data_IF_292429817116
#
_entry.id   IF_292429817116
#
_cell.length_a   1.000
_cell.length_b   1.000
_cell.length_c   1.000
_cell.angle_alpha   90.00
_cell.angle_beta   90.00
_cell.angle_gamma   90.00
#
_symmetry.space_group_name_H-M   'P 1'
#
loop_
_entity.id
_entity.type
_entity.pdbx_description
1 polymer ?
#
# COMPACT_ATOMS: atom_id res chain seq x y z
N UNK A 1 -28.67 8.66 6.86
CA UNK A 1 -27.51 7.25 7.00
C UNK A 1 -27.20 8.22 8.64
N UNK A 2 -27.72 6.49 9.38
CA UNK A 2 -27.22 7.29 11.12
C UNK A 2 -25.77 7.07 11.19
N UNK A 3 -24.92 8.06 11.53
CA UNK A 3 -23.44 7.77 11.90
C UNK A 3 -23.72 6.55 13.01
N UNK A 4 -23.28 5.87 12.63
CA UNK A 4 -22.33 5.08 13.77
C UNK A 4 -20.67 5.11 14.19
N UNK A 5 -20.78 5.81 15.89
CA UNK A 5 -19.42 6.16 16.08
C UNK A 5 -18.50 5.31 16.00
N UNK A 6 -18.74 4.11 15.62
CA UNK A 6 -17.98 2.70 15.65
C UNK A 6 -17.11 2.95 14.21
N UNK A 7 -17.77 3.66 13.56
CA UNK A 7 -17.05 3.60 12.06
C UNK A 7 -16.20 4.48 11.61
N UNK A 8 -15.11 4.19 10.67
CA UNK A 8 -14.42 4.82 10.67
C UNK A 8 -14.44 6.86 10.50
N UNK A 9 -14.11 7.41 10.12
CA UNK A 9 -14.34 8.96 10.15
C UNK A 9 -13.34 9.68 9.80
N UNK A 10 -13.29 10.60 8.95
CA UNK A 10 -12.17 11.01 8.54
C UNK A 10 -11.98 13.27 8.91
N UNK A 11 -11.63 13.40 9.15
CA UNK A 11 -11.44 14.96 9.93
C UNK A 11 -9.98 15.42 9.13
N UNK A 12 -10.34 16.91 8.53
CA UNK A 12 -8.76 17.29 8.14
C UNK A 12 -8.56 18.62 8.51
N UNK A 13 -7.61 18.78 9.20
CA UNK A 13 -7.07 19.48 10.07
C UNK A 13 -6.41 20.96 8.97
N UNK A 14 -5.99 20.41 8.18
CA UNK A 14 -4.75 21.39 7.83
C UNK A 14 -5.05 21.60 5.89
N UNK A 15 -4.69 22.47 5.34
CA UNK A 15 -4.11 22.18 3.84
C UNK A 15 -2.92 23.19 3.47
N UNK A 16 -2.44 22.35 2.81
CA UNK A 16 -1.98 23.82 1.83
C UNK A 16 -2.08 23.16 0.05
N UNK A 17 -2.85 24.26 -0.15
CA UNK A 17 -2.64 23.86 -1.91
C UNK A 17 -4.31 22.31 -1.94
N UNK A 18 -3.84 21.87 -2.13
CA UNK A 18 -4.59 20.56 -2.19
C UNK A 18 -3.72 19.57 -1.60
N UNK A 19 -2.71 19.70 -1.26
CA UNK A 19 -1.72 18.69 0.53
C UNK A 19 -2.86 19.12 0.99
N UNK A 20 -3.52 17.77 2.10
CA UNK A 20 -3.68 18.20 3.10
C UNK A 20 -3.51 17.37 4.17
N UNK A 21 -3.48 17.63 5.42
CA UNK A 21 -3.59 16.54 7.00
C UNK A 21 -4.71 16.42 7.61
N UNK A 22 -4.92 15.46 7.80
CA UNK A 22 -5.96 14.93 8.34
C UNK A 22 -5.65 13.33 9.73
N UNK A 23 -6.74 12.95 10.16
CA UNK A 23 -6.88 11.60 10.71
C UNK A 23 -8.12 10.97 10.72
N UNK A 24 -7.46 9.80 10.11
CA UNK A 24 -8.60 8.52 9.83
C UNK A 24 -9.08 7.97 11.73
N UNK A 25 -9.88 8.39 12.13
CA UNK A 25 -10.65 7.39 13.14
C UNK A 25 -10.61 5.86 13.13
N UNK A 26 -10.36 4.95 13.14
CA UNK A 26 -10.76 3.48 12.86
C UNK A 26 -10.76 3.05 14.61
N UNK A 27 -11.91 2.33 14.78
CA UNK A 27 -12.00 0.92 15.96
C UNK A 27 -10.57 0.94 17.07
N UNK A 28 -9.19 0.70 15.91
CA UNK A 28 -8.02 0.31 16.72
C UNK A 28 -7.20 1.36 17.27
N UNK A 29 -8.00 3.13 16.41
CA UNK A 29 -7.11 4.05 17.31
C UNK A 29 -7.06 4.75 15.61
N UNK A 30 -6.30 6.41 15.73
CA UNK A 30 -6.11 7.09 14.69
C UNK A 30 -4.95 6.70 13.96
N UNK A 31 -5.09 7.10 12.65
CA UNK A 31 -4.30 7.34 11.62
C UNK A 31 -4.08 9.01 11.26
N UNK A 32 -2.98 8.84 11.29
CA UNK A 32 -2.60 10.45 10.88
C UNK A 32 -2.20 10.47 9.70
N UNK A 33 -2.75 11.00 8.62
CA UNK A 33 -2.30 11.54 6.96
C UNK A 33 -1.51 12.79 6.43
N UNK A 34 -0.87 12.90 5.92
CA UNK A 34 -0.81 11.66 4.53
C UNK A 34 0.14 10.39 5.29
N UNK A 35 -0.16 9.17 5.11
CA UNK A 35 0.70 7.91 5.99
C UNK A 35 0.81 7.47 4.81
N UNK A 36 2.17 6.77 4.89
CA UNK A 36 2.87 5.47 4.69
C UNK A 36 2.02 3.76 4.93
N UNK A 37 1.53 2.92 4.56
CA UNK A 37 1.51 1.82 5.47
C UNK A 37 2.32 0.40 4.53
N UNK A 38 2.69 -0.06 5.83
CA UNK A 38 3.87 -0.90 5.48
C UNK A 38 3.17 -2.82 5.12
N UNK A 39 3.14 -3.00 4.63
CA UNK A 39 2.23 -4.64 4.17
C UNK A 39 2.96 -5.62 4.74
N UNK A 40 2.22 -6.43 5.75
CA UNK A 40 1.70 -7.37 6.31
C UNK A 40 1.26 -8.38 5.64
N UNK A 41 2.00 -8.53 4.52
CA UNK A 41 1.17 -9.62 3.41
C UNK A 41 0.94 -10.71 4.00
N UNK A 42 1.45 -11.22 4.74
CA UNK A 42 0.72 -12.63 5.53
C UNK A 42 0.79 -12.89 7.10
N UNK A 43 0.27 -11.91 7.54
CA UNK A 43 0.45 -11.38 8.74
C UNK A 43 1.70 -10.83 9.73
N UNK A 44 2.62 -10.42 9.06
CA UNK A 44 4.17 -9.79 9.73
C UNK A 44 4.53 -8.71 8.39
N UNK A 45 4.92 -7.69 9.07
CA UNK A 45 5.88 -7.15 8.15
C UNK A 45 6.98 -7.76 8.21
N UNK A 46 7.73 -7.57 6.63
CA UNK A 46 8.61 -9.07 6.50
C UNK A 46 10.38 -8.44 7.56
N UNK A 47 10.94 -9.08 8.69
CA UNK A 47 12.31 -8.37 8.96
C UNK A 47 11.43 -7.72 10.42
N UNK A 48 10.61 -8.10 10.69
CA UNK A 48 10.01 -7.24 11.75
C UNK A 48 9.24 -7.42 12.89
N UNK A 49 8.85 -7.40 14.02
CA UNK A 49 7.72 -7.48 14.53
C UNK A 49 6.75 -6.33 14.38
N UNK A 50 5.48 -6.92 15.56
CA UNK A 50 4.51 -5.72 15.61
C UNK A 50 5.05 -4.46 16.24
N UNK A 51 5.44 -5.26 17.00
CA UNK A 51 6.14 -3.84 18.26
C UNK A 51 7.06 -3.07 17.54
N UNK A 52 8.00 -3.54 16.90
CA UNK A 52 9.30 -2.71 16.03
C UNK A 52 8.36 -1.66 14.99
N UNK A 53 7.61 -2.57 15.02
CA UNK A 53 6.76 -1.65 13.29
C UNK A 53 6.53 -0.15 14.40
N UNK A 54 5.49 -0.80 15.00
CA UNK A 54 4.73 0.36 15.77
C UNK A 54 5.90 1.58 17.06
N UNK A 55 6.67 0.79 17.46
CA UNK A 55 7.74 1.79 17.61
C UNK A 55 8.64 2.69 16.56
N UNK A 56 8.48 2.49 15.19
CA UNK A 56 8.96 3.46 13.87
C UNK A 56 7.83 4.64 14.10
N UNK A 57 6.42 4.31 14.79
CA UNK A 57 5.45 5.19 14.77
C UNK A 57 4.61 4.78 13.73
N UNK A 58 4.62 3.88 13.28
CA UNK A 58 3.11 3.69 12.25
C UNK A 58 1.97 2.86 13.06
N UNK A 59 1.12 3.29 12.47
CA UNK A 59 -0.29 3.12 13.19
C UNK A 59 -0.79 2.57 12.70
N UNK A 60 -1.00 2.05 11.20
CA UNK A 60 -1.74 1.20 10.15
C UNK A 60 -0.65 0.29 9.72
N UNK A 61 -1.27 -0.93 9.32
CA UNK A 61 -0.66 -1.96 8.65
C UNK A 61 -1.51 -2.75 7.13
N UNK A 62 -1.12 -2.86 6.06
CA UNK A 62 -1.94 -3.46 4.91
C UNK A 62 -1.69 -4.52 5.26
N UNK A 63 -2.94 -6.06 5.34
CA UNK A 63 -3.18 -7.50 5.59
C UNK A 63 -3.35 -8.25 3.90
N UNK A 64 -2.93 -8.90 3.42
CA UNK A 64 -2.98 -9.32 2.27
C UNK A 64 -4.19 -10.18 1.71
N UNK A 65 -5.73 -9.99 1.46
CA UNK A 65 -6.22 -11.17 1.95
C UNK A 65 -6.21 -12.38 1.00
N UNK A 66 -5.72 -12.65 -0.44
CA UNK A 66 -5.02 -13.59 -1.03
C UNK A 66 -4.38 -14.29 -0.15
N UNK A 67 -3.28 -14.09 0.60
CA UNK A 67 -2.50 -15.21 0.84
C UNK A 67 -2.71 -15.02 2.06
N UNK A 68 -3.61 -14.33 2.74
CA UNK A 68 -3.59 -15.29 4.69
C UNK A 68 -5.40 -16.11 3.80
N UNK A 69 -5.93 -16.24 3.03
CA UNK A 69 -7.16 -17.04 2.42
C UNK A 69 -6.38 -18.22 2.23
N UNK A 70 -5.18 -18.42 1.63
CA UNK A 70 -4.75 -19.46 0.89
C UNK A 70 -3.78 -20.41 1.94
N UNK A 71 -2.92 -19.28 3.10
CA UNK A 71 -2.21 -19.82 4.42
C UNK A 71 -2.50 -18.56 5.60
N UNK A 72 -2.88 -18.60 6.70
CA UNK A 72 -3.30 -20.26 7.21
C UNK A 72 -4.69 -20.32 6.82
N UNK A 73 -5.34 -19.56 6.32
CA UNK A 73 -6.85 -19.12 6.15
C UNK A 73 -7.34 -18.57 7.22
N UNK A 74 -9.06 -17.71 6.52
CA UNK A 74 -9.37 -17.05 7.52
C UNK A 74 -10.00 -17.49 8.62
N UNK A 75 -10.37 -18.71 8.80
CA UNK A 75 -10.69 -19.60 10.02
C UNK A 75 -10.17 -19.54 11.26
N UNK A 76 -8.87 -19.65 10.99
CA UNK A 76 -7.71 -19.82 11.95
C UNK A 76 -7.73 -18.63 12.35
N UNK A 77 -7.50 -17.47 11.56
CA UNK A 77 -7.37 -16.36 11.85
C UNK A 77 -8.66 -15.55 12.76
N UNK A 78 -9.49 -16.06 12.68
CA UNK A 78 -10.74 -15.71 13.23
C UNK A 78 -10.81 -16.43 14.55
N UNK A 79 -10.45 -17.52 14.74
CA UNK A 79 -10.93 -18.34 16.06
C UNK A 79 -9.50 -17.67 17.12
N UNK A 80 -8.25 -17.37 16.38
CA UNK A 80 -7.55 -16.37 17.58
C UNK A 80 -7.82 -15.22 17.66
N UNK A 81 -9.22 -14.73 17.09
CA UNK A 81 -9.40 -13.55 17.48
C UNK A 81 -9.30 -11.90 16.74
N UNK A 82 -9.27 -12.74 15.39
CA UNK A 82 -8.46 -11.82 14.30
C UNK A 82 -7.45 -11.85 13.93
N UNK A 83 -6.41 -10.65 12.70
CA UNK A 83 -5.60 -10.50 12.98
C UNK A 83 -4.74 -9.60 13.70
N UNK A 84 -5.51 -8.90 14.49
CA UNK A 84 -5.07 -7.94 15.84
C UNK A 84 -4.29 -8.88 16.66
N UNK A 85 -5.24 -9.96 17.11
CA UNK A 85 -5.17 -10.60 18.07
C UNK A 85 -3.79 -11.64 17.29
N UNK A 86 -4.02 -12.44 16.21
CA UNK A 86 -2.71 -13.20 15.28
C UNK A 86 -1.52 -12.47 15.35
N UNK A 87 -1.50 -11.19 15.14
CA UNK A 87 0.01 -10.56 14.92
C UNK A 87 0.26 -10.13 15.80
N UNK A 88 -0.50 -9.56 17.43
CA UNK A 88 0.23 -9.02 18.40
C UNK A 88 0.15 -7.56 17.89
N UNK A 89 -0.76 -6.97 16.98
CA UNK A 89 -0.88 -5.46 16.61
C UNK A 89 -2.55 -4.96 17.02
N UNK A 90 -1.93 -4.30 17.97
CA UNK A 90 -3.19 -3.31 18.30
C UNK A 90 -3.61 -1.79 17.75
N UNK A 91 -3.39 -1.66 16.61
CA UNK A 91 -3.29 -0.88 15.67
C UNK A 91 -4.41 -0.97 14.72
N UNK A 92 -4.41 0.52 13.62
CA UNK A 92 -5.36 0.06 12.79
C UNK A 92 -4.57 -1.32 11.12
N UNK A 93 -5.80 -1.96 10.89
CA UNK A 93 -5.69 -2.88 9.80
C UNK A 93 -6.46 -2.25 8.49
N UNK A 94 -5.54 -2.64 7.65
CA UNK A 94 -6.26 -2.27 6.08
C UNK A 94 -6.23 -3.62 5.64
N UNK A 95 -7.14 -4.09 4.74
CA UNK A 95 -6.91 -5.52 4.09
C UNK A 95 -6.86 -4.99 2.41
N UNK A 96 -6.39 -5.55 1.66
CA UNK A 96 -6.95 -5.92 0.02
C UNK A 96 -8.08 -6.43 -0.30
N UNK A 97 -8.11 -6.63 -1.44
CA UNK A 97 -9.62 -7.45 -1.88
C UNK A 97 -8.41 -8.53 -2.25
N UNK A 98 -7.73 -9.10 -2.51
CA UNK A 98 -6.94 -10.18 -2.56
C UNK A 98 -7.39 -10.47 -4.23
N UNK A 99 -8.17 -9.02 -5.11
CA UNK A 99 -7.68 -8.92 -6.39
C UNK A 99 -6.60 -8.83 -7.37
N UNK A 100 -5.81 -8.17 -7.15
CA UNK A 100 -4.45 -7.78 -8.14
C UNK A 100 -3.44 -9.17 -8.15
N UNK A 101 -3.25 -9.50 -6.97
CA UNK A 101 -2.72 -10.97 -6.78
C UNK A 101 -3.52 -11.98 -7.41
N UNK A 102 -4.62 -12.49 -7.68
CA UNK A 102 -4.85 -13.15 -8.48
C UNK A 102 -4.86 -12.81 -10.36
N UNK A 103 -5.39 -11.68 -10.39
CA UNK A 103 -5.46 -11.17 -11.80
C UNK A 103 -3.50 -10.88 -12.33
N UNK A 104 -2.65 -10.56 -11.43
CA UNK A 104 -1.29 -10.89 -11.74
C UNK A 104 -1.00 -12.05 -11.70
N UNK A 105 -1.41 -13.22 -11.30
CA UNK A 105 -1.50 -14.53 -11.62
C UNK A 105 -1.80 -15.22 -13.03
N UNK A 106 -3.00 -14.38 -13.71
CA UNK A 106 -3.54 -14.45 -15.03
C UNK A 106 -2.50 -14.37 -16.10
N UNK A 107 -1.81 -13.00 -15.92
CA UNK A 107 -0.78 -12.17 -16.86
C UNK A 107 0.82 -12.86 -17.12
N UNK A 108 0.75 -13.86 -16.55
CA UNK A 108 2.38 -14.15 -15.72
C UNK A 108 3.40 -13.35 -15.38
N UNK A 109 2.23 -12.52 -14.44
CA UNK A 109 2.91 -11.45 -13.14
C UNK A 109 3.19 -10.38 -13.69
N UNK A 110 2.76 -9.38 -13.33
CA UNK A 110 2.82 -7.72 -13.85
C UNK A 110 3.83 -7.15 -12.78
N UNK A 111 4.21 -8.08 -12.02
CA UNK A 111 5.95 -7.76 -11.03
C UNK A 111 6.52 -7.82 -11.95
N UNK A 112 6.87 -8.57 -13.45
CA UNK A 112 7.27 -8.85 -14.32
C UNK A 112 7.82 -7.51 -15.41
N UNK A 113 6.68 -7.22 -15.74
CA UNK A 113 5.85 -5.83 -16.50
C UNK A 113 6.15 -4.57 -15.97
N UNK A 114 6.47 -4.20 -14.78
CA UNK A 114 6.81 -3.31 -14.23
C UNK A 114 7.92 -2.96 -13.76
N UNK A 115 8.94 -4.19 -13.82
CA UNK A 115 10.58 -4.53 -13.42
C UNK A 115 11.02 -5.68 -13.97
N UNK A 116 11.25 -5.70 -14.90
CA UNK A 116 12.35 -6.25 -16.06
C UNK A 116 13.15 -7.51 -15.13
N UNK A 117 13.02 -8.08 -14.43
CA UNK A 117 13.46 -9.54 -13.87
C UNK A 117 12.99 -10.21 -12.54
N UNK A 118 12.37 -11.24 -13.05
CA UNK A 118 11.86 -11.92 -12.18
C UNK A 118 12.03 -13.49 -12.44
N UNK A 119 12.47 -14.12 -11.27
CA UNK A 119 12.51 -15.54 -11.23
C UNK A 119 11.44 -15.89 -10.85
N UNK A 120 10.40 -17.17 -11.75
CA UNK A 120 9.21 -17.90 -11.35
C UNK A 120 9.40 -18.49 -9.67
N UNK A 121 8.32 -17.42 -9.22
CA UNK A 121 8.78 -18.25 -7.31
C UNK A 121 6.97 -18.83 -7.27
N UNK A 122 6.43 -18.68 -8.26
CA UNK A 122 5.02 -19.58 -8.05
C UNK A 122 4.97 -20.56 -9.19
N UNK A 123 5.33 -21.69 -9.54
CA UNK A 123 5.32 -22.57 -10.46
C UNK A 123 3.94 -23.08 -10.26
N UNK A 124 2.68 -23.54 -9.40
CA UNK A 124 1.48 -23.96 -9.35
C UNK A 124 0.31 -23.00 -9.49
N UNK A 125 0.62 -22.18 -8.66
CA UNK A 125 0.06 -20.37 -8.82
C UNK A 125 -0.98 -20.29 -10.62
N UNK A 126 -1.68 -20.42 -10.80
CA UNK A 126 -2.47 -19.72 -11.90
C UNK A 126 -3.74 -19.19 -12.13
N UNK A 127 -4.24 -18.51 -12.52
CA UNK A 127 -5.60 -17.60 -13.03
C UNK A 127 -6.39 -18.87 -13.95
N UNK A 128 -7.60 -19.37 -13.41
CA UNK A 128 -8.03 -20.79 -14.68
C UNK A 128 -9.22 -19.50 -15.55
N UNK A 129 -10.12 -18.71 -15.06
CA UNK A 129 -10.71 -17.72 -15.34
C UNK A 129 -11.68 -16.33 -14.29
N UNK A 130 -11.65 -15.49 -15.38
CA UNK A 130 -12.11 -14.38 -14.83
C UNK A 130 -13.56 -14.58 -15.34
N UNK A 131 -14.57 -14.97 -14.16
CA UNK A 131 -16.04 -14.64 -14.60
C UNK A 131 -16.92 -13.37 -14.09
N UNK A 132 -18.36 -13.45 -14.18
CA UNK A 132 -19.09 -12.31 -13.59
C UNK A 132 -19.03 -12.39 -11.84
N UNK A 133 -18.87 -14.23 -11.61
CA UNK A 133 -19.48 -14.74 -10.20
C UNK A 133 -17.94 -14.51 -9.36
N UNK A 134 -16.53 -14.04 -10.18
CA UNK A 134 -15.36 -13.91 -9.69
C UNK A 134 -14.07 -14.67 -10.62
N UNK A 135 -13.43 -14.94 -9.92
CA UNK A 135 -11.88 -15.49 -10.23
C UNK A 135 -11.68 -17.01 -9.54
N UNK A 136 -11.35 -17.73 -10.46
CA UNK A 136 -11.07 -19.24 -10.17
C UNK A 136 -9.17 -18.81 -10.43
N UNK A 137 -8.51 -19.55 -9.48
CA UNK A 137 -7.35 -19.92 -9.50
C UNK A 137 -6.90 -20.92 -8.85
N UNK A 138 -5.68 -21.09 -9.13
CA UNK A 138 -4.81 -22.54 -8.16
C UNK A 138 -4.15 -21.94 -7.05
N UNK A 139 -4.28 -22.78 -6.00
CA UNK A 139 -3.50 -22.03 -4.86
C UNK A 139 -2.03 -22.41 -5.12
N UNK A 140 -0.87 -21.63 -4.66
CA UNK A 140 0.36 -21.94 -4.93
C UNK A 140 1.02 -22.91 -3.64
N UNK A 141 0.21 -22.98 -2.98
CA UNK A 141 0.77 -24.13 -1.59
C UNK A 141 0.03 -25.52 -1.90
N UNK A 142 -0.65 -25.95 -2.28
CA UNK A 142 -0.99 -27.37 -2.69
C UNK A 142 -1.67 -27.63 -3.73
N UNK A 143 -2.21 -26.66 -4.73
CA UNK A 143 -2.35 -26.46 -6.71
C UNK A 143 -4.03 -26.82 -6.46
N UNK A 144 -4.75 -26.93 -5.41
CA UNK A 144 -6.51 -26.87 -4.83
C UNK A 144 -7.33 -25.63 -5.76
N UNK A 145 -8.10 -25.98 -6.26
CA UNK A 145 -8.94 -24.67 -7.00
C UNK A 145 -9.58 -23.90 -6.17
N UNK A 146 -9.96 -22.84 -6.48
CA UNK A 146 -10.17 -21.56 -5.48
C UNK A 146 -11.32 -20.75 -5.67
N UNK A 147 -11.94 -20.07 -5.87
CA UNK A 147 -13.07 -19.74 -5.92
C UNK A 147 -12.73 -17.98 -5.45
N UNK A 148 -12.61 -16.96 -5.67
CA UNK A 148 -12.44 -15.69 -4.94
C UNK A 148 -13.64 -14.72 -6.01
N UNK A 149 -14.81 -15.12 -4.83
CA UNK A 149 -16.20 -13.85 -5.51
C UNK A 149 -15.71 -12.69 -5.13
N UNK A 150 -16.59 -11.32 -5.01
CA UNK A 150 -16.71 -10.41 -4.40
C UNK A 150 -17.17 -10.81 -2.93
N UNK A 151 -18.40 -11.52 -2.73
CA UNK A 151 -18.77 -11.61 -1.00
C UNK A 151 -17.85 -12.77 -0.62
N UNK A 152 -16.50 -13.71 -1.39
CA UNK A 152 -16.11 -14.13 -0.23
C UNK A 152 -14.61 -13.51 0.15
N UNK A 153 -14.38 -12.79 -0.81
CA UNK A 153 -13.37 -11.28 -0.47
C UNK A 153 -14.06 -10.50 0.61
N UNK A 154 -15.14 -10.25 0.94
CA UNK A 154 -15.67 -9.84 1.80
C UNK A 154 -15.98 -10.51 3.50
N UNK A 155 -16.15 -11.63 2.88
CA UNK A 155 -16.18 -12.41 4.05
C UNK A 155 -15.04 -13.08 4.64
N UNK A 156 -13.56 -13.22 3.71
CA UNK A 156 -12.79 -13.25 4.47
C UNK A 156 -12.18 -11.97 5.01
N UNK A 157 -12.33 -11.10 4.16
CA UNK A 157 -11.79 -9.54 5.55
C UNK A 157 -12.56 -9.53 6.51
N UNK A 158 -13.74 -9.61 6.58
CA UNK A 158 -14.45 -10.01 7.78
C UNK A 158 -13.91 -10.99 8.62
N UNK A 159 -13.46 -12.05 8.77
CA UNK A 159 -12.82 -13.21 9.52
C UNK A 159 -11.61 -12.46 9.58
N UNK A 160 -10.77 -11.91 8.79
CA UNK A 160 -9.30 -11.30 9.42
C UNK A 160 -9.72 -10.11 10.48
N UNK A 161 -10.59 -9.50 10.35
CA UNK A 161 -11.19 -8.54 11.13
C UNK A 161 -10.18 -7.21 11.26
N UNK A 162 -10.07 -6.72 9.86
CA UNK A 162 -9.49 -5.47 9.56
C UNK A 162 -10.35 -4.25 10.04
N UNK A 163 -10.00 -2.91 10.19
CA UNK A 163 -10.86 -2.05 10.17
C UNK A 163 -11.49 -1.27 8.80
N UNK A 164 -10.80 -1.41 7.65
CA UNK A 164 -10.64 -1.30 6.56
C UNK A 164 -10.73 -2.45 5.51
N UNK A 165 -11.94 -2.24 4.82
CA UNK A 165 -11.94 -3.68 3.85
C UNK A 165 -12.05 -2.97 2.97
N UNK A 166 -11.09 -3.49 1.72
CA UNK A 166 -10.93 -2.65 0.14
C UNK A 166 -12.28 -3.56 -0.79
N UNK A 167 -13.24 -3.09 -1.52
CA UNK A 167 -13.96 -4.01 -2.54
C UNK A 167 -13.01 -4.95 -3.42
N UNK A 168 -14.14 -5.66 -4.06
CA UNK A 168 -13.32 -6.57 -4.52
C UNK A 168 -13.30 -5.83 -6.32
N UNK A 169 -12.21 -6.05 -6.76
CA UNK A 169 -11.65 -4.94 -8.00
C UNK A 169 -11.45 -5.92 -9.55
N UNK A 170 -11.58 -5.50 -10.80
CA UNK A 170 -10.93 -6.85 -11.79
C UNK A 170 -9.69 -5.27 -11.98
N UNK A 171 -8.51 -5.86 -11.42
CA UNK A 171 -7.35 -5.46 -12.01
C UNK A 171 -6.78 -5.19 -13.35
N UNK A 172 -6.87 -4.43 -14.16
CA UNK A 172 -6.92 -4.41 -15.64
C UNK A 172 -5.32 -4.17 -15.86
N UNK A 173 -4.65 -5.22 -16.54
CA UNK A 173 -3.32 -5.12 -16.71
C UNK A 173 -2.92 -4.18 -18.21
N UNK A 174 -1.57 -3.12 -17.65
CA UNK A 174 -1.26 -2.26 -18.64
C UNK A 174 -1.31 -2.37 -20.12
N UNK A 175 -1.53 -3.92 -20.84
CA UNK A 175 -1.47 -3.52 -22.00
C UNK A 175 -2.91 -4.40 -22.52
N UNK A 176 -3.64 -3.72 -21.69
CA UNK A 176 -5.35 -4.27 -21.81
C UNK A 176 -5.95 -3.26 -23.04
N UNK A 177 -6.37 -3.31 -23.85
CA UNK A 177 -7.10 -2.39 -24.73
C UNK A 177 -8.27 -1.55 -24.36
N UNK A 178 -8.42 -0.21 -24.64
CA UNK A 178 -9.72 -0.21 -24.16
C UNK A 178 -10.95 -0.61 -24.04
N UNK A 179 -10.95 -1.09 -24.75
CA UNK A 179 -12.94 -1.86 -24.84
C UNK A 179 -12.43 -3.39 -23.59
N UNK A 180 -11.67 -4.12 -23.36
CA UNK A 180 -10.96 -4.64 -22.60
C UNK A 180 -11.02 -4.14 -21.29
N UNK A 181 -10.26 -3.12 -20.87
CA UNK A 181 -10.61 -2.06 -19.67
C UNK A 181 -11.69 -1.12 -19.23
N UNK A 182 -12.50 -0.95 -20.32
CA UNK A 182 -14.09 -0.60 -20.13
C UNK A 182 -14.65 -2.19 -19.73
N UNK A 183 -14.85 -3.15 -20.00
CA UNK A 183 -15.63 -4.39 -19.28
C UNK A 183 -15.44 -4.28 -18.34
N UNK A 184 -13.82 -4.65 -18.32
CA UNK A 184 -13.52 -4.84 -16.59
C UNK A 184 -13.72 -3.51 -15.62
N UNK A 185 -14.19 -2.87 -15.65
CA UNK A 185 -14.40 -1.21 -14.97
C UNK A 185 -16.02 -1.17 -14.69
N UNK A 186 -16.83 -1.44 -15.78
CA UNK A 186 -18.36 -1.85 -15.36
C UNK A 186 -18.22 -3.40 -14.64
N UNK A 187 -17.32 -4.38 -14.81
CA UNK A 187 -17.25 -5.22 -13.68
C UNK A 187 -17.43 -5.27 -12.25
N UNK A 188 -15.82 -4.27 -12.39
CA UNK A 188 -15.96 -3.48 -10.75
C UNK A 188 -16.69 -2.84 -9.93
N UNK A 189 -17.70 -2.22 -10.92
CA UNK A 189 -19.03 -1.49 -10.45
C UNK A 189 -19.90 -2.76 -10.43
N UNK A 190 -20.05 -3.60 -10.60
CA UNK A 190 -21.13 -4.88 -10.53
C UNK A 190 -20.71 -5.21 -9.25
N UNK A 191 -19.19 -5.31 -9.04
CA UNK A 191 -18.85 -6.54 -8.17
C UNK A 191 -18.54 -5.21 -6.70
N UNK A 192 -18.30 -4.27 -7.22
CA UNK A 192 -18.92 -3.11 -6.06
C UNK A 192 -20.19 -3.24 -5.37
N UNK A 193 -21.19 -3.35 -5.69
CA UNK A 193 -22.45 -3.40 -5.11
C UNK A 193 -22.50 -5.09 -4.57
N UNK A 194 -21.92 -6.02 -5.32
CA UNK A 194 -22.09 -7.03 -4.41
C UNK A 194 -21.32 -7.60 -3.50
N UNK A 195 -20.10 -6.30 -3.26
CA UNK A 195 -19.51 -6.50 -2.21
C UNK A 195 -20.14 -5.52 -0.60
N UNK A 196 -20.81 -4.32 -1.16
CA UNK A 196 -21.24 -3.58 -0.10
C UNK A 196 -23.22 -4.09 0.13
N UNK A 197 -23.64 -4.87 -0.77
CA UNK A 197 -24.82 -5.94 -0.30
C UNK A 197 -24.29 -6.90 0.83
N UNK A 198 -23.63 -7.39 0.67
CA UNK A 198 -22.78 -8.75 1.41
C UNK A 198 -22.56 -8.31 2.66
N UNK A 199 -21.72 -6.77 2.68
CA UNK A 199 -21.06 -6.31 4.00
C UNK A 199 -22.19 -5.52 4.44
N UNK A 200 -23.30 -5.36 4.33
CA UNK A 200 -24.84 -4.68 4.94
C UNK A 200 -25.02 -5.91 5.22
N UNK A 201 -25.46 -7.03 4.73
CA UNK A 201 -26.32 -7.95 5.53
C UNK A 201 -24.95 -8.99 6.62
N UNK A 202 -24.03 -9.00 6.23
CA UNK A 202 -23.06 -9.32 7.20
C UNK A 202 -21.84 -9.07 7.85
N UNK A 203 -21.54 -8.19 7.58
CA UNK A 203 -19.81 -7.23 7.85
C UNK A 203 -19.67 -6.92 9.24
N UNK A 204 -18.69 -7.04 10.15
CA UNK A 204 -18.49 -6.52 11.41
C UNK A 204 -19.14 -4.83 11.95
N UNK A 205 -19.78 -4.62 12.32
CA UNK A 205 -20.16 -3.17 12.90
C UNK A 205 -18.61 -2.30 13.35
N UNK A 206 -17.92 -1.79 12.93
CA UNK A 206 -17.13 -1.24 12.52
C UNK A 206 -16.25 -1.34 11.29
N UNK A 207 -16.17 -1.98 10.60
CA UNK A 207 -15.37 -2.07 9.63
C UNK A 207 -15.91 -1.12 9.00
N UNK A 208 -14.95 -0.18 8.03
CA UNK A 208 -15.40 0.43 6.59
C UNK A 208 -15.16 -0.43 5.61
N UNK A 209 -15.21 0.05 4.70
CA UNK A 209 -15.47 -0.47 3.07
C UNK A 209 -14.92 1.30 1.95
N UNK A 210 -13.67 0.82 1.38
CA UNK A 210 -13.14 2.04 0.41
C UNK A 210 -13.68 0.81 -1.04
N UNK A 211 -14.42 1.94 -1.50
CA UNK A 211 -14.30 1.71 -3.46
C UNK A 211 -13.13 1.76 -3.79
N UNK A 212 -12.85 0.80 -4.80
CA UNK A 212 -11.81 1.12 -5.60
C UNK A 212 -11.94 1.44 -7.35
N UNK A 213 -11.38 2.93 -7.80
CA UNK A 213 -11.29 3.20 -8.79
C UNK A 213 -10.90 2.69 -9.82
N UNK A 214 -10.90 2.29 -11.01
CA UNK A 214 -10.50 1.43 -12.34
C UNK A 214 -10.59 2.47 -13.23
N UNK A 215 -10.61 1.65 -14.39
CA UNK A 215 -10.28 2.60 -15.81
C UNK A 215 -9.22 2.88 -16.34
N UNK A 216 -7.68 2.08 -16.35
CA UNK A 216 -6.48 2.22 -17.03
C UNK A 216 -6.31 3.58 -17.34
N UNK A 217 -5.55 4.22 -18.03
CA UNK A 217 -4.95 5.30 -18.35
C UNK A 217 -6.22 6.05 -19.41
N UNK A 218 -7.79 5.71 -18.90
CA UNK A 218 -8.68 6.40 -19.81
C UNK A 218 -9.35 7.13 -19.12
N UNK A 219 -9.47 8.84 -19.46
CA UNK A 219 -10.13 9.95 -19.08
C UNK A 219 -11.21 9.87 -18.33
N UNK A 220 -11.61 9.18 -19.74
CA UNK A 220 -13.43 8.72 -19.50
C UNK A 220 -14.00 8.06 -18.54
N UNK A 221 -13.44 6.50 -18.45
CA UNK A 221 -13.40 5.28 -18.03
C UNK A 221 -13.33 6.00 -16.60
N UNK A 222 -12.03 6.50 -16.17
CA UNK A 222 -11.51 7.17 -14.97
C UNK A 222 -12.55 7.92 -14.53
N UNK A 223 -13.08 9.23 -14.72
CA UNK A 223 -14.03 9.76 -14.87
C UNK A 223 -15.68 9.13 -14.40
N UNK A 224 -16.00 7.88 -15.09
CA UNK A 224 -17.02 7.42 -15.01
C UNK A 224 -17.01 6.47 -13.50
N UNK A 225 -15.74 5.65 -13.33
CA UNK A 225 -15.44 4.85 -12.38
C UNK A 225 -15.97 5.88 -11.15
N UNK A 226 -14.75 7.27 -11.14
CA UNK A 226 -15.10 8.12 -9.53
C UNK A 226 -16.42 8.38 -9.85
N UNK A 227 -17.60 8.89 -10.40
CA UNK A 227 -18.78 8.86 -10.62
C UNK A 227 -19.45 7.59 -9.60
N UNK A 228 -19.42 6.29 -10.13
CA UNK A 228 -20.01 5.46 -9.59
C UNK A 228 -19.23 5.32 -8.09
N UNK A 229 -18.50 4.93 -8.12
CA UNK A 229 -17.89 5.08 -6.77
C UNK A 229 -18.29 5.71 -5.86
N UNK A 230 -18.08 6.95 -5.71
CA UNK A 230 -18.50 8.66 -5.09
C UNK A 230 -19.92 8.63 -4.61
N UNK A 231 -20.39 7.69 -6.06
CA UNK A 231 -21.96 8.03 -4.92
C UNK A 231 -22.39 6.28 -4.76
N UNK A 232 -21.66 5.51 -4.05
CA UNK A 232 -21.88 4.05 -3.61
C UNK A 232 -21.74 4.49 -2.19
N UNK A 233 -22.59 4.14 -1.14
CA UNK A 233 -22.11 3.84 0.46
C UNK A 233 -20.46 3.38 0.71
N UNK A 234 -19.95 3.76 0.48
CA UNK A 234 -18.23 3.72 0.44
C UNK A 234 -17.82 4.29 1.96
N UNK A 235 -17.14 4.21 2.99
CA UNK A 235 -16.43 4.87 3.53
C UNK A 235 -14.64 5.47 3.06
N UNK A 236 -14.29 5.33 2.20
CA UNK A 236 -13.08 6.23 1.08
C UNK A 236 -13.02 5.46 0.03
N UNK A 237 -12.25 5.85 -0.47
CA UNK A 237 -11.59 5.61 -2.19
C UNK A 237 -9.99 5.20 -2.01
N UNK A 238 -10.07 4.19 -2.76
CA UNK A 238 -8.41 3.99 -3.13
C UNK A 238 -8.61 4.13 -5.10
N UNK A 239 -7.81 4.54 -5.58
CA UNK A 239 -7.08 4.44 -7.12
C UNK A 239 -6.61 3.17 -7.02
N UNK A 240 -6.75 2.42 -8.30
CA UNK A 240 -6.40 1.11 -7.79
C UNK A 240 -6.09 1.13 -10.05
N UNK A 241 -5.85 -0.36 -10.93
CA UNK A 241 -4.95 -0.90 -11.61
C UNK A 241 -3.80 -0.09 -12.10
N UNK A 242 -3.51 0.13 -13.83
CA UNK A 242 -2.72 0.49 -14.04
C UNK A 242 -2.70 2.06 -14.09
N UNK A 243 -1.63 2.93 -14.05
CA UNK A 243 -1.51 4.06 -13.88
C UNK A 243 -0.50 4.51 -15.30
N UNK A 244 -0.52 4.15 -15.31
CA UNK A 244 0.63 3.92 -17.38
C UNK A 244 2.15 3.55 -16.96
N UNK A 245 2.54 4.03 -18.43
CA UNK A 245 4.16 3.01 -17.85
C UNK A 245 5.07 3.34 -17.71
N UNK A 246 5.03 4.76 -17.12
CA UNK A 246 6.28 5.62 -16.59
C UNK A 246 5.17 6.87 -15.54
N UNK A 247 6.26 7.80 -14.78
CA UNK A 247 6.06 8.00 -13.78
C UNK A 247 5.09 9.39 -14.28
N UNK A 248 5.65 10.09 -15.39
CA UNK A 248 4.93 10.79 -16.60
C UNK A 248 3.62 11.37 -16.91
N UNK A 249 2.81 9.84 -16.92
CA UNK A 249 1.77 9.52 -17.24
C UNK A 249 1.34 9.14 -16.19
N UNK A 250 1.98 8.29 -15.09
CA UNK A 250 1.00 8.42 -13.84
C UNK A 250 0.38 9.60 -13.09
N UNK A 251 1.57 10.40 -13.02
CA UNK A 251 0.79 12.21 -13.08
C UNK A 251 -0.28 12.54 -13.78
N UNK A 252 -0.26 12.12 -15.23
CA UNK A 252 -1.24 12.72 -15.93
C UNK A 252 -2.77 11.94 -15.44
N UNK A 253 -2.52 10.38 -15.49
CA UNK A 253 -3.72 9.84 -14.76
C UNK A 253 -4.53 9.71 -13.42
N UNK A 254 -3.31 10.68 -12.98
CA UNK A 254 -3.49 11.05 -11.10
C UNK A 254 -4.20 12.37 -11.47
N UNK A 255 -3.47 13.44 -12.25
CA UNK A 255 -4.32 14.67 -12.48
C UNK A 255 -5.84 14.84 -12.98
N UNK A 256 -5.95 13.74 -13.65
CA UNK A 256 -7.53 13.70 -13.66
C UNK A 256 -8.78 12.66 -13.22
N UNK A 257 -7.99 11.94 -12.52
CA UNK A 257 -8.48 11.34 -11.55
C UNK A 257 -9.22 11.87 -10.16
N UNK A 258 -8.27 12.45 -9.62
CA UNK A 258 -8.35 13.06 -8.54
C UNK A 258 -9.23 13.63 -8.00
N UNK A 259 -9.40 14.90 -9.04
CA UNK A 259 -9.96 16.53 -8.91
C UNK A 259 -11.50 15.80 -8.93
N UNK A 260 -12.04 14.53 -9.80
CA UNK A 260 -13.16 13.83 -9.91
C UNK A 260 -14.22 13.01 -8.63
N UNK A 261 -13.07 13.30 -6.92
CA UNK A 261 -13.29 12.45 -6.01
C UNK A 261 -13.47 13.35 -5.26
N UNK A 262 -14.64 12.70 -3.95
CA UNK A 262 -15.42 13.41 -2.68
C UNK A 262 -13.98 14.10 -1.82
N UNK A 263 -14.13 15.66 -1.91
CA UNK A 263 -12.88 16.30 -1.37
C UNK A 263 -13.05 15.80 0.14
N UNK A 264 -14.18 15.36 1.54
CA UNK A 264 -14.24 14.63 2.32
C UNK A 264 -13.90 13.52 2.52
N UNK A 265 -13.78 13.19 1.41
CA UNK A 265 -13.13 10.90 1.58
C UNK A 265 -11.78 10.95 1.61
N UNK A 266 -11.63 10.42 2.67
CA UNK A 266 -9.68 9.43 2.53
C UNK A 266 -9.80 9.10 1.27
N UNK A 267 -8.26 9.27 0.64
CA UNK A 267 -8.20 9.25 -1.02
C UNK A 267 -6.51 8.05 -0.41
N UNK A 268 -6.60 6.66 -1.51
CA UNK A 268 -5.93 5.84 -1.10
C UNK A 268 -5.12 5.27 -2.45
N UNK A 269 -3.61 5.96 -2.78
CA UNK A 269 -3.32 5.38 -3.62
C UNK A 269 -2.29 3.73 -3.54
N UNK A 270 -3.13 2.81 -4.47
CA UNK A 270 -2.71 1.29 -4.36
C UNK A 270 -1.15 1.16 -5.18
N UNK A 271 -0.55 0.75 -4.00
CA UNK A 271 0.74 0.22 -4.40
C UNK A 271 2.04 0.79 -4.70
N UNK A 272 1.91 2.27 -5.09
CA UNK A 272 2.86 3.24 -4.67
C UNK A 272 3.79 3.66 -3.85
N UNK A 273 4.98 3.55 -4.25
CA UNK A 273 5.52 3.77 -2.93
C UNK A 273 7.45 4.23 -2.80
N UNK A 274 7.17 4.87 -4.01
CA UNK A 274 8.97 5.44 -4.82
C UNK A 274 9.06 7.21 -3.99
N UNK A 275 9.64 7.42 -3.59
CA UNK A 275 9.33 8.78 -2.43
C UNK A 275 9.05 9.98 -3.55
N UNK A 276 9.25 10.12 -4.47
CA UNK A 276 9.09 11.26 -5.31
C UNK A 276 7.29 10.96 -6.08
N UNK A 277 6.93 9.90 -6.20
CA UNK A 277 5.67 9.45 -6.58
C UNK A 277 5.05 9.90 -4.96
N UNK A 278 5.56 9.68 -3.94
CA UNK A 278 4.68 9.64 -2.54
C UNK A 278 4.72 11.41 -2.54
N UNK A 279 5.50 12.34 -2.47
CA UNK A 279 5.19 13.48 -2.28
C UNK A 279 4.82 14.29 -3.84
N UNK A 280 4.08 13.75 -5.09
CA UNK A 280 3.63 14.21 -5.90
C UNK A 280 2.35 13.65 -5.86
N UNK A 281 1.66 12.64 -5.20
CA UNK A 281 0.63 11.71 -4.49
C UNK A 281 -0.03 12.66 -3.60
N UNK A 282 0.70 13.31 -2.27
CA UNK A 282 0.55 14.39 -1.12
C UNK A 282 0.18 15.75 -2.36
N UNK A 283 1.18 15.98 -2.73
CA UNK A 283 0.48 17.21 -3.60
C UNK A 283 -0.68 17.45 -4.00
N UNK A 284 -1.19 16.68 -4.64
CA UNK A 284 -2.40 16.34 -5.43
C UNK A 284 -3.46 15.89 -4.40
N UNK A 285 -3.11 15.56 -2.74
CA UNK A 285 -4.47 15.75 -2.43
C UNK A 285 -4.86 14.00 -1.86
N UNK A 286 -3.88 13.15 -2.15
CA UNK A 286 -3.95 12.04 -1.51
C UNK A 286 -3.56 11.24 -0.38
N UNK A 287 -4.11 10.80 0.76
CA UNK A 287 -3.92 10.35 2.26
C UNK A 287 -3.28 9.36 2.33
N UNK A 288 -3.39 8.49 2.06
CA UNK A 288 -2.74 6.84 2.76
C UNK A 288 -2.16 6.03 1.10
N UNK A 289 -0.81 5.82 0.76
CA UNK A 289 0.01 5.14 0.26
C UNK A 289 0.59 3.69 0.87
N UNK A 290 -0.04 2.44 0.07
CA UNK A 290 0.95 1.40 0.24
C UNK A 290 1.87 1.08 -0.33
N UNK A 291 2.87 0.30 -0.02
CA UNK A 291 4.21 -0.56 -1.12
C UNK A 291 4.71 -1.56 -0.20
N UNK A 292 5.14 -2.53 -1.27
CA UNK A 292 6.15 -3.52 -0.64
C UNK A 292 7.23 -2.70 -0.87
N UNK A 293 7.91 -1.53 -1.57
CA UNK A 293 9.15 -1.23 -1.93
C UNK A 293 9.77 -1.06 -1.13
N UNK A 294 10.22 -0.93 0.33
CA UNK A 294 10.97 -0.16 0.94
C UNK A 294 11.14 -1.46 1.93
N UNK A 295 10.69 -2.57 2.19
CA UNK A 295 10.65 -4.19 3.09
C UNK A 295 11.19 -4.48 1.45
N UNK A 296 11.29 -4.63 0.00
CA UNK A 296 11.41 -5.41 -0.97
C UNK A 296 12.88 -4.84 -1.15
N UNK A 297 13.63 -3.51 -1.24
CA UNK A 297 14.57 -2.99 -1.03
C UNK A 297 15.51 -3.29 -0.43
N UNK A 298 15.51 -3.68 0.83
CA UNK A 298 16.06 -4.22 2.31
C UNK A 298 16.37 -5.13 2.09
N UNK A 299 15.60 -6.48 1.59
CA UNK A 299 15.52 -7.88 1.18
C UNK A 299 17.03 -7.81 -0.07
N UNK A 300 17.23 -6.65 -0.88
CA UNK A 300 17.80 -6.60 -1.69
C UNK A 300 19.24 -5.87 -1.90
N UNK A 301 19.59 -5.76 -0.39
CA UNK A 301 20.50 -4.69 0.07
C UNK A 301 20.36 -3.88 -0.70
N UNK A 302 19.04 -2.93 0.02
CA UNK A 302 19.31 -1.40 -0.91
C UNK A 302 18.79 -0.71 0.40
N UNK A 303 19.04 0.53 0.75
CA UNK A 303 18.82 1.55 1.62
C UNK A 303 18.22 2.78 0.45
N UNK A 304 16.90 3.15 1.80
CA UNK A 304 17.16 4.44 1.25
C UNK A 304 17.62 5.51 1.78
N UNK A 305 17.89 6.49 0.74
CA UNK A 305 19.11 7.74 0.66
C UNK A 305 18.18 8.79 0.56
N UNK A 306 19.25 9.99 0.77
CA UNK A 306 18.80 11.24 0.52
C UNK A 306 19.71 11.80 -0.77
N UNK A 307 19.53 11.19 -2.22
CA UNK A 307 20.37 11.52 -3.00
C UNK A 307 19.79 12.23 -4.22
N UNK A 308 20.46 13.21 -4.23
CA UNK A 308 20.06 14.73 -5.33
C UNK A 308 19.42 13.80 -7.14
N UNK A 309 20.29 12.77 -7.30
CA UNK A 309 19.77 12.23 -8.06
C UNK A 309 18.40 11.43 -8.54
N UNK A 310 17.70 11.65 -7.99
CA UNK A 310 16.14 11.51 -7.75
C UNK A 310 16.38 9.55 -7.54
N UNK A 311 17.31 9.00 -7.47
CA UNK A 311 17.18 7.57 -7.54
C UNK A 311 16.38 7.27 -5.80
N UNK A 312 17.19 7.90 -4.74
CA UNK A 312 16.61 8.00 -3.29
C UNK A 312 17.21 6.34 -2.73
N UNK A 313 18.24 6.23 -3.40
CA UNK A 313 18.66 4.78 -2.50
C UNK A 313 19.92 4.71 -2.74
N UNK A 314 20.82 3.78 -2.12
CA UNK A 314 21.92 3.33 -2.07
C UNK A 314 21.91 1.62 -2.67
N UNK A 315 22.63 0.73 -2.96
CA UNK A 315 22.95 -0.51 -2.79
C UNK A 315 24.26 -0.71 -1.85
N UNK A 316 24.15 -1.09 -0.42
CA UNK A 316 25.29 -1.24 0.27
C UNK A 316 26.02 -2.47 -0.09
N UNK A 317 25.60 -3.42 -1.37
CA UNK A 317 26.35 -4.72 -1.44
C UNK A 317 27.78 -4.15 -2.42
N UNK A 318 27.62 -3.31 -2.86
CA UNK A 318 28.36 -2.20 -3.95
C UNK A 318 30.07 -2.52 -3.51
N UNK A 319 30.81 -2.60 -3.81
CA UNK A 319 32.57 -2.64 -3.60
C UNK A 319 32.76 -0.98 -3.01
N UNK A 320 32.32 -0.13 -3.38
CA UNK A 320 32.69 0.84 -2.69
C UNK A 320 32.03 1.35 -1.51
N UNK A 321 31.07 0.47 -0.77
CA UNK A 321 30.65 0.53 0.35
C UNK A 321 31.73 -0.09 1.50
N UNK A 322 32.63 -1.32 0.57
CA UNK A 322 33.58 -1.47 1.68
C UNK A 322 34.45 -0.86 2.44
N UNK A 323 35.10 -0.49 3.22
CA UNK A 323 35.96 0.12 4.31
C UNK A 323 34.93 1.67 4.22
N UNK A 324 33.83 1.94 4.08
CA UNK A 324 33.61 2.87 4.02
C UNK A 324 32.67 3.07 5.77
N UNK A 325 32.70 4.13 6.69
CA UNK A 325 32.89 3.88 8.29
C UNK A 325 31.45 4.45 8.29
N UNK A 326 30.72 5.70 7.38
CA UNK A 326 29.51 6.38 7.54
C UNK A 326 28.42 5.69 7.78
N UNK A 327 27.39 5.47 8.48
CA UNK A 327 25.73 5.76 8.46
C UNK A 327 25.72 4.96 6.98
N UNK A 328 24.46 4.88 6.99
CA UNK A 328 23.43 4.58 5.91
C UNK A 328 23.12 6.08 5.38
N UNK A 329 22.91 6.85 6.13
CA UNK A 329 22.16 8.61 6.20
C UNK A 329 22.79 8.78 8.20
N UNK A 330 23.10 9.94 7.79
CA UNK A 330 23.14 11.21 8.79
C UNK A 330 22.21 11.77 9.40
N UNK A 331 22.59 11.10 10.75
CA UNK A 331 21.18 11.93 11.97
C UNK A 331 20.14 11.22 11.53
N UNK A 332 19.70 10.27 11.03
CA UNK A 332 18.68 8.87 10.38
C UNK A 332 18.83 8.18 12.08
N UNK A 333 17.46 8.43 13.11
CA UNK A 333 16.92 7.61 14.04
C UNK A 333 17.01 6.42 13.61
N UNK A 334 17.45 5.65 12.62
CA UNK A 334 16.60 4.14 13.13
C UNK A 334 18.12 3.92 13.68
N UNK A 335 17.34 2.09 13.82
CA UNK A 335 18.17 1.54 14.66
C UNK A 335 19.74 1.36 14.05
N UNK A 336 19.88 0.98 12.60
CA UNK A 336 21.03 0.40 12.41
C UNK A 336 21.90 2.24 12.22
N UNK A 337 21.75 3.58 11.63
CA UNK A 337 22.38 4.64 12.11
C UNK A 337 22.96 4.95 13.04
N UNK A 338 21.69 4.72 13.98
CA UNK A 338 21.61 5.15 15.58
C UNK A 338 22.58 4.48 16.42
N UNK A 339 22.56 3.40 16.17
CA UNK A 339 23.21 1.73 16.72
C UNK A 339 25.01 2.29 16.13
N UNK A 340 25.10 2.99 15.51
CA UNK A 340 26.39 2.61 15.02
C UNK A 340 27.09 2.22 13.98
N UNK A 341 25.93 1.43 13.52
CA UNK A 341 26.58 0.43 12.49
C UNK A 341 26.66 1.16 11.06
N UNK A 342 28.09 0.96 10.63
CA UNK A 342 28.95 1.17 9.39
C UNK A 342 27.98 0.82 8.27
N UNK A 343 28.70 1.19 7.13
CA UNK A 343 28.21 1.46 5.28
C UNK A 343 29.19 -0.11 5.33
N UNK A 344 30.29 -0.02 5.71
CA UNK A 344 31.54 -1.27 5.57
C UNK A 344 30.91 -2.62 6.26
N UNK A 345 29.92 -2.26 7.77
CA UNK A 345 29.51 -3.60 8.41
C UNK A 345 28.41 -4.08 7.51
N UNK A 346 27.41 -3.11 7.11
CA UNK A 346 26.45 -3.22 6.41
C UNK A 346 26.63 -4.31 4.94
N UNK A 347 27.68 -3.65 4.79
CA UNK A 347 28.28 -4.44 3.32
C UNK A 347 28.28 -5.90 2.97
N UNK A 348 29.17 -6.03 4.65
CA UNK A 348 29.99 -7.49 5.04
C UNK A 348 28.86 -8.07 5.00
N UNK A 349 27.90 -8.07 6.41
CA UNK A 349 26.91 -8.58 6.47
C UNK A 349 25.69 -9.04 5.31
N UNK A 350 25.71 -7.96 4.52
CA UNK A 350 24.50 -8.25 3.66
C UNK A 350 25.38 -9.05 2.11
N UNK A 351 26.30 -8.97 1.73
CA UNK A 351 27.08 -9.55 1.02
C UNK A 351 27.27 -11.66 1.57
N UNK A 352 27.12 -11.44 2.86
CA UNK A 352 27.41 -13.14 3.55
C UNK A 352 26.13 -13.13 3.76
N UNK A 353 25.30 -13.00 3.34
CA UNK A 353 23.25 -13.25 3.64
C UNK A 353 23.08 -13.18 5.04
N UNK A 354 23.25 -12.72 6.04
CA UNK A 354 23.07 -12.48 7.43
C UNK A 354 21.84 -11.90 7.29
N UNK A 355 20.63 -12.42 8.63
CA UNK A 355 19.19 -11.96 8.16
C UNK A 355 19.23 -10.51 8.85
N UNK A 356 19.99 -10.70 10.03
CA UNK A 356 20.79 -9.15 10.42
C UNK A 356 20.66 -8.06 9.71
N UNK A 357 21.20 -8.28 8.46
CA UNK A 357 21.49 -7.24 7.08
C UNK A 357 20.05 -6.43 7.04
N UNK A 358 19.21 -7.57 6.61
CA UNK A 358 18.01 -7.51 5.90
C UNK A 358 17.14 -6.99 7.70
N UNK A 359 17.50 -7.14 8.18
CA UNK A 359 16.26 -6.39 9.48
C UNK A 359 16.38 -4.88 9.77
N UNK A 360 18.68 -4.65 9.36
CA UNK A 360 18.68 -3.16 10.06
C UNK A 360 18.36 -2.33 8.68
N UNK A 361 18.30 -2.81 7.56
CA UNK A 361 18.17 -2.24 5.91
C UNK A 361 16.33 -2.11 5.91
N UNK A 362 15.40 -3.08 6.56
CA UNK A 362 13.73 -3.01 6.85
C UNK A 362 13.79 -1.92 8.08
N UNK A 363 14.50 -2.14 9.25
CA UNK A 363 14.13 -0.52 9.97
C UNK A 363 14.51 0.45 9.33
N UNK A 364 15.73 0.85 8.43
CA UNK A 364 15.91 1.77 8.21
C UNK A 364 15.32 2.60 6.81
N UNK A 365 15.03 1.22 6.15
CA UNK A 365 14.02 1.71 5.31
C UNK A 365 12.52 2.07 5.62
N UNK A 366 11.87 1.95 6.71
CA UNK A 366 10.63 2.00 7.31
C UNK A 366 10.84 3.26 8.04
N UNK A 367 11.61 3.57 8.76
CA UNK A 367 11.72 4.57 9.85
C UNK A 367 12.26 5.73 8.77
N UNK A 368 12.47 5.65 7.25
CA UNK A 368 13.03 6.76 6.03
C UNK A 368 11.04 7.43 5.77
N UNK A 369 10.18 6.28 5.79
CA UNK A 369 9.49 6.57 4.94
C UNK A 369 8.12 7.23 6.03
N UNK A 370 8.49 6.39 7.05
CA UNK A 370 7.63 7.45 8.02
C UNK A 370 7.69 8.93 8.62
N UNK A 371 9.67 9.41 8.38
CA UNK A 371 9.89 10.61 8.48
C UNK A 371 9.60 11.22 7.24
N UNK A 372 9.58 10.26 6.21
CA UNK A 372 9.08 11.50 5.07
C UNK A 372 7.53 11.78 5.13
N UNK A 373 6.67 10.75 5.37
CA UNK A 373 5.15 11.17 6.02
C UNK A 373 5.20 12.45 6.90
N UNK A 374 5.77 12.02 8.30
CA UNK A 374 5.81 13.08 9.18
C UNK A 374 5.99 14.50 8.94
N UNK A 375 7.58 14.30 8.27
CA UNK A 375 7.60 15.60 7.35
C UNK A 375 6.64 16.30 6.63
N UNK A 376 6.25 15.93 5.36
CA UNK A 376 4.90 16.44 5.06
C UNK A 376 3.56 16.54 5.71
N UNK A 377 3.24 15.96 6.88
CA UNK A 377 2.36 16.32 7.67
C UNK A 377 2.78 18.08 8.35
N UNK A 378 3.93 18.00 8.84
CA UNK A 378 4.70 19.17 9.57
C UNK A 378 4.50 20.40 8.83
N UNK A 379 4.62 20.20 7.43
CA UNK A 379 5.29 21.17 6.27
C UNK A 379 3.42 21.29 5.53
N UNK A 380 2.60 20.47 5.59
CA UNK A 380 1.13 20.91 5.01
C UNK A 380 0.64 21.84 6.41
N UNK A 381 0.93 21.82 7.57
CA UNK A 381 0.35 22.42 8.48
C UNK A 381 1.30 23.81 8.36
N UNK A 382 2.35 24.06 8.29
CA UNK A 382 3.29 25.41 8.56
C UNK A 382 2.57 26.13 6.93
N UNK A 383 2.21 25.29 5.99
CA UNK A 383 1.76 25.87 4.79
C UNK A 383 2.98 26.51 4.02
N UNK A 384 4.08 25.37 3.74
CA UNK A 384 5.19 25.12 3.20
C UNK A 384 5.66 23.70 2.27
N UNK A 385 4.56 23.06 2.22
CA UNK A 385 4.83 21.35 1.54
C UNK A 385 5.32 21.26 -0.04
N UNK A 386 5.15 22.94 -0.70
CA UNK A 386 5.57 22.95 -1.93
C UNK A 386 7.25 23.24 -1.42
N UNK A 387 7.64 23.99 -0.74
CA UNK A 387 8.99 23.98 -0.02
C UNK A 387 9.94 22.11 0.02
N UNK A 388 8.96 21.88 0.73
CA UNK A 388 9.55 20.77 1.73
C UNK A 388 9.35 19.50 0.57
N UNK A 389 8.52 19.59 -0.58
CA UNK A 389 8.69 18.83 -1.75
C UNK A 389 10.05 19.01 -2.34
N UNK A 390 10.25 20.21 -2.61
CA UNK A 390 11.57 20.39 -3.63
C UNK A 390 12.84 19.85 -2.98
N UNK A 391 13.19 19.97 -1.40
CA UNK A 391 13.61 19.88 -1.02
C UNK A 391 13.78 18.17 -0.80
N UNK A 392 13.20 17.43 -0.63
CA UNK A 392 13.25 15.99 -0.44
C UNK A 392 13.80 15.75 -1.79
N UNK A 393 12.87 16.41 -2.88
CA UNK A 393 13.49 15.92 -4.52
C UNK A 393 15.17 16.39 -4.77
N UNK A 394 15.31 17.63 -3.96
CA UNK A 394 16.93 18.12 -3.83
C UNK A 394 17.74 17.27 -3.60
N UNK A 395 17.19 16.57 -2.05
CA UNK A 395 18.17 15.25 -1.84
C UNK A 395 18.36 15.83 -0.19
N UNK A 396 17.70 16.39 0.24
CA UNK A 396 17.01 16.38 1.81
C UNK A 396 17.15 14.91 2.21
N UNK A 397 17.39 15.06 3.78
CA UNK A 397 16.83 14.10 4.56
C UNK A 397 15.63 14.17 5.00
N UNK A 398 14.88 13.51 4.96
CA UNK A 398 12.83 13.86 5.59
C UNK A 398 13.13 14.70 6.77
N UNK A 399 14.35 14.73 7.87
CA UNK A 399 14.41 14.48 9.02
C UNK A 399 15.49 16.25 8.99
N UNK A 400 15.79 16.36 7.74
CA UNK A 400 16.47 17.70 7.81
C UNK A 400 16.01 18.67 7.21
N UNK A 401 14.68 18.22 6.59
CA UNK A 401 13.94 19.37 5.90
C UNK A 401 13.24 20.05 6.51
N UNK A 402 13.61 20.68 7.51
CA UNK A 402 12.97 21.64 8.63
C UNK A 402 12.85 23.36 8.15
#
# INVERSE_FOLDING_TARGET
MRHDPARLTFEIHDRDGDARRGTLHTPHGPVETPAFIPLATKGSVRGMSSREVAGIGYEMVLGNTYHLLVAPGPERIAEAGGLHAFMGWDQAIITDSGGFQVFSLAHGGVAEEIKGSGRRMYGLAKTLGIEEEGVRFRSYRDGSELMLSPEESMRVQAALGSDIALVFDECTPFHADREYTARSTERTHRWLRRCLDWHEANGPAGQAVFGIIQGGTHPDLRKESCEVISAAAVDGVSIGGTLGRNKEEMAEVLGYTVPNLPVQSPKHLLGIGEVDDLIRGIALGLDVFDCAVPTRLARHGMALAPLPDGRFRIDVRKPREAGNREPLVENCPCAACSGGYSRDYLNYISRSEQLTAVRLLVDHNLTYMERLMRGAREAISAGQYADYGERIMAGSAPWDAR
#
